data_IF_456510712263
#
_entry.id   IF_456510712263
#
_cell.length_a   1.000
_cell.length_b   1.000
_cell.length_c   1.000
_cell.angle_alpha   90.00
_cell.angle_beta   90.00
_cell.angle_gamma   90.00
#
_symmetry.space_group_name_H-M   'P 1'
#
loop_
_entity.id
_entity.type
_entity.pdbx_description
1 polymer ?
#
# COMPACT_ATOMS: atom_id res chain seq x y z
N UNK A 1 4.93 6.91 7.47
CA UNK A 1 5.46 5.98 7.30
C UNK A 1 4.52 4.73 6.85
N UNK A 2 4.13 4.44 5.51
CA UNK A 2 3.47 3.10 5.64
C UNK A 2 3.70 1.70 5.72
N UNK A 3 3.14 1.13 6.86
CA UNK A 3 3.96 -0.05 7.87
C UNK A 3 2.83 -1.27 6.87
N UNK A 4 3.32 -1.82 5.99
CA UNK A 4 2.00 -3.07 5.42
C UNK A 4 2.11 -3.86 6.09
N UNK A 5 2.50 -4.14 7.28
CA UNK A 5 1.64 -5.13 7.90
C UNK A 5 0.74 -5.03 8.59
N UNK A 6 0.52 -3.75 9.09
CA UNK A 6 -0.37 -3.19 9.72
C UNK A 6 -1.89 -3.12 8.78
N UNK A 7 -1.86 -3.09 7.90
CA UNK A 7 -2.96 -3.47 6.57
C UNK A 7 -2.86 -4.88 6.13
N UNK A 8 -2.52 -6.02 6.76
CA UNK A 8 -2.69 -7.01 6.52
C UNK A 8 -1.44 -7.55 5.47
N UNK A 9 -0.98 -7.31 5.18
CA UNK A 9 0.25 -7.20 3.48
C UNK A 9 0.90 -7.59 4.03
N UNK A 10 1.76 -9.19 3.91
CA UNK A 10 2.98 -9.60 4.57
C UNK A 10 3.80 -10.40 3.37
N UNK A 11 5.16 -10.52 3.99
CA UNK A 11 6.31 -11.70 3.01
C UNK A 11 6.46 -10.33 2.05
N UNK A 12 6.19 -9.50 1.60
CA UNK A 12 6.29 -8.24 0.53
C UNK A 12 8.37 -8.09 1.09
N UNK A 13 8.86 -8.02 0.04
CA UNK A 13 10.55 -7.77 0.14
C UNK A 13 10.82 -5.93 -0.38
N UNK A 14 11.50 -5.59 -0.47
CA UNK A 14 12.31 -4.48 -1.81
C UNK A 14 11.79 -4.24 -3.18
N UNK A 15 11.20 -5.56 -3.71
CA UNK A 15 11.19 -5.40 -5.11
C UNK A 15 9.31 -5.71 -5.14
N UNK A 16 8.73 -5.05 -4.42
CA UNK A 16 7.14 -5.24 -3.96
C UNK A 16 6.43 -5.45 -5.19
N UNK A 17 6.57 -4.83 -6.38
CA UNK A 17 5.76 -4.82 -7.87
C UNK A 17 5.74 -5.93 -8.53
N UNK A 18 7.31 -6.62 -8.03
CA UNK A 18 7.14 -7.53 -8.73
C UNK A 18 6.25 -9.04 -7.90
N UNK A 19 6.40 -8.54 -6.77
CA UNK A 19 5.57 -10.21 -5.78
C UNK A 19 4.14 -10.37 -6.13
N UNK A 20 4.21 -11.58 -5.57
CA UNK A 20 2.48 -12.24 -6.10
C UNK A 20 1.18 -11.48 -5.58
N UNK A 21 1.40 -10.54 -4.81
CA UNK A 21 0.44 -9.88 -4.24
C UNK A 21 0.90 -8.37 -3.93
N UNK A 22 1.18 -8.10 -5.23
CA UNK A 22 1.58 -7.07 -5.42
C UNK A 22 0.91 -5.67 -5.22
N UNK A 23 -1.07 -6.44 -6.14
CA UNK A 23 -1.89 -5.91 -5.64
C UNK A 23 -2.39 -5.66 -4.58
N UNK A 24 -2.54 -6.66 -3.42
CA UNK A 24 -2.66 -6.14 -2.00
C UNK A 24 -2.31 -5.23 -1.45
N UNK A 25 -0.88 -5.57 -1.68
CA UNK A 25 0.43 -4.20 -1.29
C UNK A 25 0.02 -2.53 -2.11
N UNK A 26 -0.86 -3.22 -3.04
CA UNK A 26 -1.30 -1.75 -3.42
C UNK A 26 -2.14 -0.73 -3.09
N UNK A 27 -3.01 -2.07 -2.55
CA UNK A 27 -4.33 -1.43 -1.72
C UNK A 27 -4.09 -0.39 -0.51
N UNK A 28 -2.82 -0.38 0.28
CA UNK A 28 -2.69 0.46 1.27
C UNK A 28 -1.99 1.82 0.89
N UNK A 29 -1.30 1.95 -0.19
CA UNK A 29 -0.46 2.92 -0.98
C UNK A 29 -1.71 3.82 -1.54
N UNK A 30 -2.95 3.08 -2.33
CA UNK A 30 -4.07 3.90 -2.94
C UNK A 30 -4.61 4.79 -1.76
N UNK A 31 -5.14 4.15 -0.85
CA UNK A 31 -5.55 4.52 -0.25
C UNK A 31 -5.19 6.27 0.83
N UNK A 32 -3.76 5.39 1.17
CA UNK A 32 -3.18 6.69 1.79
C UNK A 32 -2.91 8.23 0.66
N UNK A 33 -2.67 8.12 -0.94
CA UNK A 33 -2.81 8.57 -1.63
C UNK A 33 -4.14 9.43 -1.51
N UNK A 34 -5.32 8.82 -1.74
CA UNK A 34 -6.63 9.14 -1.56
C UNK A 34 -6.92 10.13 -0.54
N UNK A 35 -6.45 9.72 0.51
CA UNK A 35 -6.50 10.08 2.50
C UNK A 35 -5.80 11.85 2.05
N UNK A 36 -4.65 11.80 1.27
CA UNK A 36 -3.64 13.08 1.62
C UNK A 36 -3.56 13.78 0.00
N UNK A 37 -4.15 13.66 -0.79
CA UNK A 37 -4.50 14.47 -2.47
C UNK A 37 -6.14 14.82 -2.47
N UNK A 38 -7.01 13.87 -1.60
CA UNK A 38 -8.45 14.06 -2.83
C UNK A 38 -9.26 14.64 -1.32
N UNK A 39 -8.67 14.51 -0.01
CA UNK A 39 -9.41 14.84 1.19
C UNK A 39 -9.25 16.77 1.03
N UNK A 40 -9.09 17.34 0.12
CA UNK A 40 -9.00 18.49 0.35
C UNK A 40 -9.94 19.02 -1.31
N UNK A 41 -11.17 18.90 -0.48
CA UNK A 41 -12.38 19.47 -0.79
C UNK A 41 -13.41 19.89 -0.02
#
# INVERSE_FOLDING_TARGET
MLHLPDHGVFGNGHGLIYEKNSDDALVPVLKWLIENTEAAN
#
